data_IF_334634386880
#
_entry.id   IF_334634386880
#
_cell.length_a   1.000
_cell.length_b   1.000
_cell.length_c   1.000
_cell.angle_alpha   90.00
_cell.angle_beta   90.00
_cell.angle_gamma   90.00
#
_symmetry.space_group_name_H-M   'P 1'
#
loop_
_entity.id
_entity.type
_entity.pdbx_description
1 polymer ?
#
# COMPACT_ATOMS: atom_id res chain seq x y z
N UNK A 1 -1.92 -3.05 28.42
CA UNK A 1 -2.54 -2.90 27.18
C UNK A 1 -1.46 -3.16 25.75
N UNK A 2 -1.38 -4.19 25.27
CA UNK A 2 -0.13 -4.66 24.46
C UNK A 2 -0.98 -4.56 23.37
N UNK A 3 -1.91 -3.28 23.26
CA UNK A 3 -2.38 -3.42 22.17
C UNK A 3 -2.00 -3.70 20.81
N UNK A 4 -3.14 -4.29 19.78
CA UNK A 4 -2.82 -4.62 18.36
C UNK A 4 -2.34 -4.04 17.42
N UNK A 5 -1.21 -4.65 17.23
CA UNK A 5 -0.71 -3.90 16.24
C UNK A 5 -0.91 -4.00 14.66
N UNK A 6 -1.48 -3.32 14.11
CA UNK A 6 -2.07 -3.15 13.22
C UNK A 6 -1.45 -3.52 11.57
N UNK A 7 0.15 -3.56 11.84
CA UNK A 7 0.65 -3.98 10.60
C UNK A 7 2.50 -4.42 11.56
N UNK A 8 3.25 -4.83 10.99
CA UNK A 8 4.54 -5.22 11.16
C UNK A 8 5.60 -4.57 10.62
N UNK A 9 6.76 -4.05 11.14
CA UNK A 9 7.90 -3.65 10.01
C UNK A 9 8.43 -4.72 8.82
N UNK A 10 8.38 -4.33 7.75
CA UNK A 10 8.66 -4.72 6.55
C UNK A 10 6.84 -4.70 5.58
N UNK A 11 6.10 -4.29 6.37
CA UNK A 11 4.53 -3.89 5.83
C UNK A 11 4.34 -2.38 4.73
N UNK A 12 4.24 -2.59 3.42
CA UNK A 12 3.73 -1.75 3.08
C UNK A 12 2.66 -0.97 3.23
N UNK A 13 2.36 0.32 4.07
CA UNK A 13 1.36 0.52 4.17
C UNK A 13 1.21 2.72 3.74
N UNK A 14 0.04 2.86 4.10
CA UNK A 14 -0.18 4.13 3.64
C UNK A 14 -1.35 5.03 4.77
N UNK A 15 -0.62 5.97 5.12
CA UNK A 15 -0.93 6.48 6.20
C UNK A 15 -1.13 8.02 6.39
N UNK A 16 -2.41 8.59 6.84
CA UNK A 16 -2.61 9.87 6.01
C UNK A 16 -2.13 10.93 5.12
N UNK A 17 -2.61 10.09 3.99
CA UNK A 17 -2.14 9.98 2.31
C UNK A 17 -0.61 9.97 1.95
N UNK A 18 0.41 9.30 3.18
CA UNK A 18 1.58 8.97 2.51
C UNK A 18 1.75 7.46 2.57
N UNK A 19 2.00 6.25 1.56
CA UNK A 19 2.40 5.41 1.47
C UNK A 19 4.26 5.32 1.57
N UNK A 20 4.45 4.02 2.20
CA UNK A 20 5.74 4.21 2.35
C UNK A 20 5.56 2.41 3.44
N UNK A 21 6.79 1.52 3.44
CA UNK A 21 7.28 0.70 3.70
C UNK A 21 7.42 1.01 5.46
N UNK A 22 7.15 0.29 6.27
CA UNK A 22 7.45 0.64 7.46
C UNK A 22 9.00 -0.15 8.27
N UNK A 23 9.82 0.90 7.78
CA UNK A 23 11.45 0.73 8.08
C UNK A 23 11.26 0.09 9.86
N UNK A 24 10.69 0.87 10.79
CA UNK A 24 10.82 0.67 12.56
C UNK A 24 9.98 1.56 12.90
N UNK A 25 9.48 0.72 14.19
CA UNK A 25 8.35 1.17 15.50
C UNK A 25 8.76 1.74 16.65
N UNK A 26 8.99 2.92 16.55
CA UNK A 26 9.45 3.46 17.95
C UNK A 26 8.21 3.91 19.08
N UNK A 27 8.69 4.18 19.99
CA UNK A 27 7.76 3.86 21.32
C UNK A 27 6.58 5.01 20.97
N UNK A 28 7.02 6.30 20.34
CA UNK A 28 6.25 7.74 19.93
C UNK A 28 6.13 7.91 18.26
N UNK A 29 6.61 7.35 17.46
CA UNK A 29 6.96 7.43 16.14
C UNK A 29 7.69 6.31 15.30
N UNK A 30 6.68 5.98 14.34
CA UNK A 30 6.81 5.36 13.30
C UNK A 30 7.41 6.13 12.00
N UNK A 31 8.76 4.98 12.03
CA UNK A 31 9.61 5.35 10.21
C UNK A 31 9.59 4.34 9.59
N UNK A 32 8.74 5.69 8.36
CA UNK A 32 8.40 5.04 7.24
C UNK A 32 9.44 5.47 5.94
N UNK A 33 9.75 4.48 5.13
CA UNK A 33 10.41 4.92 3.91
C UNK A 33 9.55 4.52 2.63
N UNK A 34 9.41 5.25 2.08
CA UNK A 34 8.48 5.83 0.49
C UNK A 34 9.60 4.90 -0.70
N UNK A 35 8.95 4.73 -1.13
CA UNK A 35 9.08 4.12 -2.65
C UNK A 35 10.41 4.87 -3.38
N UNK A 36 10.32 6.42 -2.79
CA UNK A 36 10.86 7.49 -3.59
C UNK A 36 12.70 7.53 -2.67
N UNK A 37 12.49 6.55 -1.88
CA UNK A 37 13.58 6.45 -0.93
C UNK A 37 13.86 7.60 0.03
N UNK A 38 12.68 8.57 0.24
CA UNK A 38 12.60 9.11 1.65
C UNK A 38 12.31 8.35 2.80
N UNK A 39 12.58 9.10 3.74
CA UNK A 39 12.20 8.60 5.22
C UNK A 39 11.10 9.46 5.74
N UNK A 40 10.09 9.36 6.05
CA UNK A 40 9.31 9.70 6.55
C UNK A 40 8.75 9.40 8.15
N UNK A 41 8.30 9.96 8.84
CA UNK A 41 8.60 10.16 10.44
C UNK A 41 6.66 10.25 10.68
N UNK A 42 6.23 9.20 11.12
CA UNK A 42 4.96 9.38 11.97
C UNK A 42 4.64 9.46 13.31
N UNK A 43 4.29 10.01 14.19
CA UNK A 43 4.02 9.90 15.33
C UNK A 43 2.53 8.80 15.60
N UNK A 44 2.78 8.07 16.61
CA UNK A 44 2.19 6.68 16.87
C UNK A 44 0.69 7.65 16.94
N UNK A 45 0.41 8.72 17.39
CA UNK A 45 -0.99 9.26 17.36
C UNK A 45 -1.79 9.43 16.31
N UNK A 46 -0.89 9.77 15.19
CA UNK A 46 -1.91 10.40 13.65
C UNK A 46 -1.68 8.59 13.08
N UNK A 47 -0.81 7.93 13.14
CA UNK A 47 -0.95 6.74 13.09
C UNK A 47 -2.26 5.91 13.78
N UNK A 48 -2.82 5.82 14.80
CA UNK A 48 -4.09 5.56 15.41
C UNK A 48 -4.92 6.17 15.20
N UNK A 49 -5.12 7.88 14.79
CA UNK A 49 -6.46 8.40 14.52
C UNK A 49 -6.36 8.17 13.07
N UNK A 50 -5.29 7.92 12.03
CA UNK A 50 -5.61 8.04 10.62
C UNK A 50 -6.50 6.85 10.51
N UNK A 51 -6.87 6.62 9.29
CA UNK A 51 -7.07 5.93 8.06
C UNK A 51 -5.78 5.21 7.79
N UNK A 52 -5.67 3.32 8.14
CA UNK A 52 -4.34 3.06 7.72
C UNK A 52 -4.90 2.10 6.40
N UNK A 53 -4.31 2.24 5.72
CA UNK A 53 -4.41 0.77 4.74
C UNK A 53 -2.90 0.51 4.54
N UNK A 54 -3.19 -1.65 4.86
CA UNK A 54 -2.29 -2.03 4.60
C UNK A 54 -2.14 -2.54 3.71
N UNK A 55 -1.52 -2.45 2.27
CA UNK A 55 -1.19 -3.02 1.33
C UNK A 55 -0.99 -4.61 1.13
N UNK A 56 0.26 -5.40 2.01
CA UNK A 56 0.86 -5.93 2.01
C UNK A 56 0.11 -7.26 3.10
N UNK A 57 -0.94 -6.92 3.97
CA UNK A 57 -1.40 -7.91 4.95
C UNK A 57 -2.26 -8.62 4.09
N UNK A 58 -2.82 -8.79 3.05
CA UNK A 58 -3.28 -9.71 1.97
C UNK A 58 -2.73 -9.86 0.70
N UNK A 59 -2.47 -11.48 0.68
CA UNK A 59 -1.54 -11.76 -0.02
C UNK A 59 -1.79 -11.82 -2.08
N UNK A 60 -3.73 -11.21 -2.30
CA UNK A 60 -4.31 -11.22 -3.47
C UNK A 60 -4.38 -9.82 -3.48
N UNK A 61 -4.55 -8.98 -4.17
CA UNK A 61 -5.12 -7.62 -4.89
C UNK A 61 -5.96 -7.71 -6.27
N UNK A 62 -6.92 -7.27 -6.23
CA UNK A 62 -7.81 -6.82 -7.34
C UNK A 62 -6.68 -5.40 -7.83
N UNK A 63 -6.45 -6.16 -9.13
CA UNK A 63 -6.23 -4.67 -10.31
C UNK A 63 -6.85 -4.71 -11.42
N UNK A 64 -7.95 -3.64 -11.20
CA UNK A 64 -8.63 -3.23 -12.59
C UNK A 64 -8.14 -3.01 -13.92
N UNK A 65 -8.02 -3.72 -15.40
CA UNK A 65 -7.38 -3.55 -15.81
C UNK A 65 -7.81 -3.38 -17.32
N UNK A 66 -8.06 -2.11 -17.48
CA UNK A 66 -8.69 -1.38 -18.53
C UNK A 66 -8.11 -0.88 -19.86
N UNK A 67 -8.33 -2.38 -20.89
CA UNK A 67 -7.95 -2.38 -22.15
C UNK A 67 -8.18 -1.92 -23.08
N UNK A 68 -8.03 -0.51 -23.54
CA UNK A 68 -8.57 -0.15 -24.64
C UNK A 68 -8.07 -0.69 -26.25
N UNK A 69 -9.11 -1.29 -27.03
CA UNK A 69 -8.65 -1.96 -28.43
C UNK A 69 -8.92 -1.26 -29.26
N UNK A 70 -8.14 -1.21 -30.41
CA UNK A 70 -8.71 -0.36 -31.73
C UNK A 70 -10.15 -1.12 -32.19
N UNK A 71 -10.85 -0.33 -32.73
CA UNK A 71 -12.15 -0.55 -33.80
C UNK A 71 -11.81 -1.42 -34.93
N UNK A 72 -10.36 -1.10 -35.27
CA UNK A 72 -10.18 -2.68 -36.57
C UNK A 72 -9.51 -4.11 -35.92
N UNK A 73 -9.03 -3.82 -34.18
CA UNK A 73 -8.86 -5.00 -34.01
C UNK A 73 -9.88 -6.51 -33.90
N UNK A 74 -9.18 -7.29 -33.55
CA UNK A 74 -10.50 -8.63 -34.06
C UNK A 74 -10.19 -8.83 -32.17
N UNK A 75 -11.97 -8.53 -31.59
CA UNK A 75 -11.86 -9.00 -30.17
C UNK A 75 -11.69 -10.55 -29.67
N UNK A 76 -11.91 -11.65 -30.51
CA UNK A 76 -11.78 -12.81 -30.10
C UNK A 76 -9.88 -12.98 -30.22
N UNK A 77 -9.32 -12.19 -31.10
CA UNK A 77 -7.77 -12.62 -30.78
C UNK A 77 -6.92 -12.01 -29.72
N UNK A 78 -7.98 -10.64 -29.23
CA UNK A 78 -7.58 -9.43 -28.24
C UNK A 78 -7.79 -10.49 -27.10
N UNK A 79 -9.09 -10.97 -26.76
CA UNK A 79 -9.43 -11.97 -25.48
C UNK A 79 -8.44 -13.14 -25.62
N UNK A 80 -7.81 -13.60 -26.42
CA UNK A 80 -6.76 -14.95 -26.38
C UNK A 80 -5.57 -14.58 -25.92
N UNK A 81 -5.23 -13.10 -26.32
CA UNK A 81 -3.74 -12.63 -25.66
C UNK A 81 -3.59 -11.90 -24.35
N UNK A 82 -4.78 -11.70 -23.91
CA UNK A 82 -4.87 -11.40 -22.61
C UNK A 82 -4.99 -12.44 -21.61
#
# INVERSE_FOLDING_TARGET
IVAFRPFKSGDYIEVAGTAGSVDSIHIFQTILKTPDNKMVVLPNSTVVNGAIVNYSRHATRRVDLLIGVSYKSDLNKTKQVL
#
